data_IF_746245483346
#
_entry.id   IF_746245483346
#
_cell.length_a   1.000
_cell.length_b   1.000
_cell.length_c   1.000
_cell.angle_alpha   90.00
_cell.angle_beta   90.00
_cell.angle_gamma   90.00
#
_symmetry.space_group_name_H-M   'P 1'
#
loop_
_entity.id
_entity.type
_entity.pdbx_description
1 polymer ?
#
# COMPACT_ATOMS: atom_id res chain seq x y z
N UNK A 1 -12.22 23.47 -30.92
CA UNK A 1 -11.33 23.91 -30.08
C UNK A 1 -11.63 22.98 -28.71
N UNK A 2 -11.03 21.82 -28.32
CA UNK A 2 -11.26 21.58 -26.86
C UNK A 2 -10.75 22.24 -25.85
N UNK A 3 -11.34 22.96 -25.15
CA UNK A 3 -11.19 23.50 -24.02
C UNK A 3 -10.17 22.99 -23.38
N UNK A 4 -8.43 23.06 -23.35
CA UNK A 4 -7.19 22.60 -22.11
C UNK A 4 -7.73 22.67 -21.04
N UNK A 5 -9.04 22.09 -20.27
CA UNK A 5 -9.51 21.54 -19.29
C UNK A 5 -7.81 21.45 -18.52
N UNK A 6 -7.41 22.44 -17.02
CA UNK A 6 -6.18 22.16 -16.53
C UNK A 6 -6.46 22.18 -15.10
N UNK A 7 -6.65 20.63 -14.71
CA UNK A 7 -7.60 20.08 -13.40
C UNK A 7 -6.57 21.27 -11.65
N UNK A 8 -5.16 21.02 -12.39
CA UNK A 8 -4.65 22.24 -11.03
C UNK A 8 -4.99 23.71 -10.92
N UNK A 9 -5.20 24.22 -12.29
CA UNK A 9 -5.21 25.37 -12.38
C UNK A 9 -6.81 25.79 -12.04
N UNK A 10 -7.83 24.97 -12.57
CA UNK A 10 -9.41 25.00 -12.57
C UNK A 10 -9.51 25.22 -10.83
N UNK A 11 -8.59 24.11 -9.98
CA UNK A 11 -8.63 24.10 -8.37
C UNK A 11 -7.79 24.65 -7.68
N UNK A 12 -7.17 25.35 -8.30
CA UNK A 12 -5.94 26.07 -7.69
C UNK A 12 -4.96 25.13 -7.17
N UNK A 13 -5.06 24.14 -7.10
CA UNK A 13 -3.68 22.79 -6.58
C UNK A 13 -2.26 23.22 -7.21
N UNK A 14 -1.37 22.90 -5.87
CA UNK A 14 -0.30 22.70 -7.07
C UNK A 14 0.14 21.18 -7.07
N UNK A 15 1.22 21.35 -8.61
CA UNK A 15 1.06 19.76 -8.72
C UNK A 15 2.74 20.17 -8.05
N UNK A 16 3.11 20.33 -7.67
CA UNK A 16 4.64 20.56 -7.10
C UNK A 16 4.83 19.45 -6.66
N UNK A 17 5.81 18.06 -7.12
CA UNK A 17 6.58 17.14 -7.11
C UNK A 17 6.16 16.11 -8.07
N UNK A 18 5.31 16.55 -9.03
CA UNK A 18 4.19 15.83 -10.35
C UNK A 18 5.52 15.86 -11.30
N UNK A 19 5.42 14.86 -12.16
CA UNK A 19 6.03 14.87 -13.37
C UNK A 19 5.26 15.83 -14.40
N UNK A 20 5.58 15.93 -15.81
CA UNK A 20 4.77 16.43 -16.57
C UNK A 20 3.68 15.44 -17.33
N UNK A 21 4.57 14.19 -17.14
CA UNK A 21 3.72 13.43 -17.96
C UNK A 21 2.37 12.99 -16.94
N UNK A 22 2.70 13.28 -15.68
CA UNK A 22 1.78 13.04 -14.69
C UNK A 22 1.01 13.83 -14.35
N UNK A 23 1.12 15.44 -15.18
CA UNK A 23 -0.08 16.44 -14.94
C UNK A 23 -0.61 15.85 -16.04
N UNK A 24 0.16 15.67 -17.08
CA UNK A 24 -0.90 15.50 -18.22
C UNK A 24 -1.68 14.26 -18.20
N UNK A 25 -1.50 13.44 -17.91
CA UNK A 25 -2.57 12.28 -17.57
C UNK A 25 -3.54 12.68 -16.60
N UNK A 26 -3.35 13.50 -15.68
CA UNK A 26 -4.33 13.80 -14.82
C UNK A 26 -5.21 15.13 -15.71
N UNK A 27 -4.99 15.83 -16.64
CA UNK A 27 -5.31 16.77 -17.34
C UNK A 27 -6.44 15.87 -18.36
N UNK A 28 -5.94 14.81 -19.09
CA UNK A 28 -6.56 13.85 -20.05
C UNK A 28 -7.38 13.60 -19.28
N UNK A 29 -7.76 12.81 -18.00
CA UNK A 29 -8.51 12.50 -17.33
C UNK A 29 -9.74 13.70 -16.62
N UNK A 30 -9.24 15.07 -16.09
CA UNK A 30 -10.37 15.93 -16.21
C UNK A 30 -10.89 15.99 -17.19
N UNK A 31 -10.39 16.27 -18.47
CA UNK A 31 -11.09 16.64 -19.47
C UNK A 31 -12.16 15.58 -20.56
N UNK A 32 -11.98 14.28 -20.00
CA UNK A 32 -13.00 13.31 -20.84
C UNK A 32 -13.43 12.71 -20.02
N UNK A 33 -13.53 12.62 -18.27
CA UNK A 33 -14.15 12.16 -17.66
C UNK A 33 -15.27 12.69 -16.14
N UNK A 34 -16.68 12.39 -16.55
CA UNK A 34 -17.21 13.39 -15.59
C UNK A 34 -17.54 12.35 -14.36
N UNK A 35 -17.65 12.60 -13.13
CA UNK A 35 -17.80 12.39 -12.38
C UNK A 35 -19.12 11.24 -12.09
N UNK A 36 -20.00 11.45 -12.98
CA UNK A 36 -20.95 10.46 -12.71
C UNK A 36 -20.48 9.23 -13.92
N UNK A 37 -19.68 9.47 -15.16
CA UNK A 37 -19.41 8.41 -15.83
C UNK A 37 -18.95 6.87 -14.81
N UNK A 38 -18.29 7.24 -13.32
CA UNK A 38 -16.80 5.98 -12.58
C UNK A 38 -17.11 6.07 -11.80
N UNK A 39 -17.22 5.39 -10.76
CA UNK A 39 -17.12 5.45 -9.12
C UNK A 39 -15.60 5.88 -8.84
N UNK A 40 -14.59 5.70 -10.19
CA UNK A 40 -13.36 6.52 -9.29
C UNK A 40 -13.16 7.72 -10.95
N UNK A 41 -13.43 8.73 -9.79
CA UNK A 41 -13.06 10.36 -10.41
C UNK A 41 -12.00 11.14 -9.69
N UNK A 42 -11.81 12.05 -10.46
CA UNK A 42 -11.29 13.12 -9.59
C UNK A 42 -11.88 13.89 -9.06
N UNK A 43 -10.97 14.61 -8.05
CA UNK A 43 -11.75 15.33 -6.58
C UNK A 43 -12.40 16.64 -7.80
N UNK A 44 -13.88 17.19 -7.19
CA UNK A 44 -14.24 18.53 -7.63
C UNK A 44 -13.85 19.39 -6.24
N UNK A 45 -14.70 20.78 -6.46
CA UNK A 45 -13.59 21.56 -5.27
C UNK A 45 -14.35 21.39 -3.77
N UNK A 46 -15.69 20.81 -3.58
CA UNK A 46 -15.70 20.13 -2.07
C UNK A 46 -14.95 19.21 -2.02
N UNK A 47 -15.22 18.47 -2.54
CA UNK A 47 -14.37 16.86 -2.28
C UNK A 47 -13.05 17.65 -1.81
N UNK A 48 -12.21 18.25 -2.89
CA UNK A 48 -10.50 18.69 -1.84
C UNK A 48 -10.46 19.34 -0.71
N UNK A 49 -11.50 20.15 -0.39
CA UNK A 49 -11.82 20.66 0.75
C UNK A 49 -11.84 19.63 2.11
N UNK A 50 -13.08 18.93 1.90
CA UNK A 50 -13.65 17.95 2.60
C UNK A 50 -11.55 16.78 3.07
N UNK A 51 -11.37 16.51 1.67
CA UNK A 51 -10.35 15.47 2.10
C UNK A 51 -8.67 15.93 2.54
N UNK A 52 -8.64 17.36 2.46
CA UNK A 52 -7.62 18.43 2.63
C UNK A 52 -7.73 18.81 4.37
N UNK A 53 -8.86 18.61 4.81
CA UNK A 53 -9.09 18.80 6.33
C UNK A 53 -8.88 17.41 6.94
N UNK A 54 -9.39 16.26 6.23
CA UNK A 54 -9.63 15.06 6.44
C UNK A 54 -8.08 14.91 7.04
N UNK A 55 -7.57 14.88 5.84
CA UNK A 55 -5.98 14.18 6.18
C UNK A 55 -4.95 15.51 7.61
N UNK A 56 -5.42 16.81 7.19
CA UNK A 56 -4.99 17.16 8.62
C UNK A 56 -5.64 16.76 9.85
N UNK A 57 -6.79 16.49 10.30
CA UNK A 57 -7.44 15.81 11.52
C UNK A 57 -6.14 14.56 11.11
N UNK A 58 -6.16 13.53 10.48
CA UNK A 58 -5.40 12.68 10.82
C UNK A 58 -3.67 12.97 11.05
N UNK A 59 -3.40 13.53 10.65
CA UNK A 59 -2.07 14.00 10.89
C UNK A 59 -2.28 14.42 12.51
N UNK A 60 -2.55 15.03 12.86
CA UNK A 60 -3.12 16.07 14.40
C UNK A 60 -2.89 15.15 15.20
N UNK A 61 -4.24 13.78 15.36
CA UNK A 61 -4.27 12.67 15.91
C UNK A 61 -3.41 11.87 16.18
N UNK A 62 -2.61 11.71 15.32
CA UNK A 62 -1.97 10.07 15.31
C UNK A 62 -0.07 11.17 15.23
N UNK A 63 0.09 11.97 15.96
CA UNK A 63 1.57 12.67 16.39
C UNK A 63 1.90 13.57 14.69
N UNK A 64 1.55 13.82 14.19
CA UNK A 64 1.97 14.34 12.71
C UNK A 64 3.17 13.20 11.52
N UNK A 65 1.95 12.74 11.38
CA UNK A 65 1.83 11.44 10.38
C UNK A 65 2.95 12.20 8.64
N UNK A 66 4.09 12.09 8.88
CA UNK A 66 4.47 12.43 7.87
C UNK A 66 4.80 11.44 6.66
N UNK A 67 3.83 10.37 6.63
CA UNK A 67 3.75 9.26 5.48
C UNK A 67 2.83 9.97 4.36
N UNK A 68 1.88 10.83 5.31
CA UNK A 68 1.14 11.66 4.49
C UNK A 68 1.45 13.37 3.55
N UNK A 69 2.07 13.65 4.15
CA UNK A 69 2.68 15.08 3.31
C UNK A 69 3.06 14.61 2.14
N UNK A 70 3.50 13.55 1.83
CA UNK A 70 4.38 12.87 0.39
C UNK A 70 2.61 12.73 -0.54
N UNK A 71 2.01 12.62 -0.27
CA UNK A 71 0.48 12.01 -0.77
C UNK A 71 -0.13 13.39 -1.68
N UNK A 72 -0.57 12.97 -2.61
CA UNK A 72 -1.24 14.04 -3.69
C UNK A 72 -2.63 13.37 -3.72
N UNK A 73 -3.71 13.21 -2.59
CA UNK A 73 -5.43 12.92 -2.95
C UNK A 73 -5.89 13.31 -4.06
N UNK A 74 -6.40 12.14 -5.47
CA UNK A 74 -7.05 13.16 -6.11
C UNK A 74 -8.49 12.18 -6.47
N UNK A 75 -8.56 11.25 -6.01
CA UNK A 75 -10.10 10.43 -5.87
C UNK A 75 -10.62 9.81 -4.38
N UNK A 76 -11.91 9.27 -4.28
CA UNK A 76 -12.69 9.00 -3.52
C UNK A 76 -13.45 8.03 -3.58
N UNK A 77 -13.84 6.83 -2.77
CA UNK A 77 -15.61 6.44 -3.02
C UNK A 77 -16.34 7.32 -1.66
N UNK A 78 -17.48 6.53 -2.14
CA UNK A 78 -18.61 6.92 -1.09
C UNK A 78 -18.36 6.27 0.28
N UNK A 79 -17.75 5.49 0.46
CA UNK A 79 -16.80 4.71 1.71
C UNK A 79 -15.82 5.67 2.51
N UNK A 80 -15.41 6.56 1.93
CA UNK A 80 -14.41 7.83 2.40
C UNK A 80 -12.76 7.11 2.14
N UNK A 81 -12.80 5.79 1.25
CA UNK A 81 -11.44 5.19 0.54
C UNK A 81 -11.09 6.48 0.06
N UNK A 82 -9.43 6.71 -0.22
CA UNK A 82 -8.94 7.97 -1.00
C UNK A 82 -8.02 6.92 -1.85
N UNK A 83 -8.20 7.65 -3.32
CA UNK A 83 -6.67 7.18 -3.82
C UNK A 83 -5.92 8.28 -4.20
N UNK A 84 -4.47 8.59 -4.23
CA UNK A 84 -3.32 9.52 -4.03
C UNK A 84 -2.63 9.02 -4.91
N UNK A 85 -1.86 9.92 -5.34
CA UNK A 85 0.03 9.90 -6.02
C UNK A 85 0.92 9.97 -4.94
N UNK A 86 2.08 9.47 -4.42
CA UNK A 86 3.17 9.98 -3.84
C UNK A 86 4.12 10.70 -4.76
N UNK A 87 4.46 12.04 -4.33
CA UNK A 87 4.74 13.00 -4.84
C UNK A 87 6.38 13.17 -4.38
N UNK A 88 7.22 12.35 -3.73
CA UNK A 88 8.04 12.25 -3.15
C UNK A 88 8.51 11.26 -2.58
N UNK A 89 9.94 11.03 -2.51
CA UNK A 89 10.98 9.85 -1.65
C UNK A 89 11.03 8.85 -2.71
N UNK A 90 11.31 7.48 -2.15
CA UNK A 90 11.54 6.31 -2.97
C UNK A 90 10.78 6.00 -3.48
N UNK A 91 9.09 5.53 -3.13
CA UNK A 91 7.71 5.43 -4.53
C UNK A 91 7.15 6.53 -4.81
N UNK A 92 8.09 7.56 -5.27
CA UNK A 92 7.41 8.49 -6.07
C UNK A 92 6.92 8.06 -7.52
N UNK A 93 5.39 8.82 -7.75
CA UNK A 93 5.02 8.06 -9.04
C UNK A 93 3.80 6.83 -8.65
N UNK A 94 4.30 6.16 -7.43
CA UNK A 94 3.26 5.21 -7.26
C UNK A 94 1.73 5.53 -6.43
N UNK A 95 0.81 4.63 -6.40
CA UNK A 95 -0.21 5.00 -6.38
C UNK A 95 -0.97 4.27 -5.25
N UNK A 96 -0.98 5.25 -4.25
CA UNK A 96 -1.73 4.66 -2.88
C UNK A 96 -3.31 4.64 -2.70
N UNK A 97 -3.87 3.56 -1.95
CA UNK A 97 -4.91 3.61 -1.70
C UNK A 97 -5.43 3.74 0.21
N UNK A 98 -6.07 4.69 -0.12
CA UNK A 98 -5.95 4.79 1.90
C UNK A 98 -7.35 4.73 2.40
N UNK A 99 -7.77 4.01 3.68
CA UNK A 99 -8.10 3.45 4.32
C UNK A 99 -9.38 4.88 4.77
N UNK A 100 -11.10 4.30 4.64
CA UNK A 100 -11.77 5.15 6.05
C UNK A 100 -10.99 5.04 7.55
N UNK A 101 -10.27 3.37 7.53
CA UNK A 101 -9.64 2.76 8.67
C UNK A 101 -8.08 3.11 8.79
N UNK A 102 -7.69 4.11 7.97
CA UNK A 102 -6.41 5.07 7.54
C UNK A 102 -5.23 3.77 7.37
N UNK A 103 -5.94 2.59 6.80
CA UNK A 103 -4.88 1.55 6.54
C UNK A 103 -4.76 2.19 4.83
N UNK A 104 -3.13 2.05 4.78
CA UNK A 104 -2.68 2.36 3.40
C UNK A 104 -1.41 1.79 2.58
N UNK A 105 -1.82 1.13 1.62
CA UNK A 105 -0.82 0.69 0.74
C UNK A 105 -0.88 0.63 -0.77
N UNK A 106 0.26 0.96 -1.22
CA UNK A 106 0.66 0.71 -2.77
C UNK A 106 -0.38 -0.05 -3.35
N UNK A 107 -0.84 0.56 -4.69
CA UNK A 107 -1.40 -0.38 -5.18
C UNK A 107 -0.85 -0.33 -6.94
N UNK A 108 -0.37 0.98 -7.25
CA UNK A 108 0.19 0.80 -8.47
C UNK A 108 1.58 1.71 -8.59
N UNK A 109 2.55 0.89 -9.34
CA UNK A 109 3.92 1.38 -9.23
C UNK A 109 3.72 2.53 -9.86
N UNK A 110 2.77 3.15 -10.85
CA UNK A 110 2.40 4.45 -11.59
C UNK A 110 1.28 4.42 -12.40
N UNK A 111 1.20 6.19 -11.95
CA UNK A 111 -0.22 6.62 -12.24
C UNK A 111 -0.70 6.48 -13.99
N UNK A 112 -0.05 5.80 -14.64
CA UNK A 112 -0.31 5.39 -16.27
C UNK A 112 -0.86 4.16 -16.27
N UNK A 113 -0.27 3.13 -15.60
CA UNK A 113 -0.62 1.76 -15.10
C UNK A 113 -2.20 1.94 -14.51
N UNK A 114 -2.27 2.77 -13.43
CA UNK A 114 -3.66 2.99 -12.84
C UNK A 114 -4.72 3.57 -13.68
N UNK A 115 -4.54 4.46 -14.55
CA UNK A 115 -5.33 5.21 -15.12
C UNK A 115 -5.92 4.44 -16.54
N UNK A 116 -4.50 3.73 -17.23
CA UNK A 116 -5.34 2.96 -18.08
C UNK A 116 -6.14 1.79 -17.73
N UNK A 117 -6.29 1.13 -16.23
CA UNK A 117 -7.13 -0.03 -15.96
C UNK A 117 -8.45 1.04 -15.43
N UNK A 118 -8.45 2.28 -15.13
CA UNK A 118 -9.78 2.79 -14.69
C UNK A 118 -10.06 3.31 -16.21
N UNK A 119 -9.64 3.79 -17.34
CA UNK A 119 -9.91 3.45 -18.67
C UNK A 119 -11.09 2.27 -19.61
N UNK A 120 -10.10 0.99 -19.51
CA UNK A 120 -10.42 -0.05 -19.74
C UNK A 120 -12.02 -0.80 -18.87
N UNK A 121 -12.04 0.16 -17.53
CA UNK A 121 -12.75 -0.22 -16.42
C UNK A 121 -12.58 -1.74 -15.61
N UNK A 122 -11.69 -1.85 -15.42
CA UNK A 122 -11.24 -3.18 -14.77
C UNK A 122 -11.21 -2.68 -13.62
N UNK A 123 -10.91 -1.59 -13.15
CA UNK A 123 -11.30 -1.15 -12.05
C UNK A 123 -12.45 0.42 -12.15
N UNK A 124 -13.33 0.25 -11.40
CA UNK A 124 -14.71 0.79 -11.32
C UNK A 124 -15.03 1.33 -9.96
N UNK A 125 -13.95 1.07 -8.95
CA UNK A 125 -14.53 1.52 -7.41
C UNK A 125 -12.80 1.62 -6.55
N UNK A 126 -12.44 2.45 -6.20
CA UNK A 126 -11.35 2.51 -5.03
C UNK A 126 -11.43 1.54 -3.63
N UNK A 127 -12.70 1.11 -3.29
CA UNK A 127 -12.73 0.28 -2.45
C UNK A 127 -12.44 -1.00 -2.81
N UNK A 128 -12.25 -1.43 -4.44
CA UNK A 128 -11.96 -2.51 -5.14
C UNK A 128 -10.20 -3.20 -4.53
N UNK A 129 -9.33 -2.23 -4.26
CA UNK A 129 -8.16 -1.81 -3.98
C UNK A 129 -8.02 -2.22 -2.46
N UNK A 130 -8.85 -2.31 -1.30
CA UNK A 130 -8.95 -2.48 -0.53
C UNK A 130 -8.66 -3.91 -0.04
N UNK A 131 -9.33 -4.62 -1.08
CA UNK A 131 -9.19 -6.36 -1.35
C UNK A 131 -8.00 -6.25 -1.62
N UNK A 132 -7.19 -5.87 -2.75
CA UNK A 132 -6.22 -6.34 -2.94
C UNK A 132 -5.69 -5.29 -4.24
N UNK A 133 -4.22 -5.43 -3.97
CA UNK A 133 -2.99 -4.20 -4.69
C UNK A 133 -2.86 -5.25 -5.84
N UNK A 134 -3.48 -4.41 -6.87
CA UNK A 134 -3.30 -5.29 -8.35
C UNK A 134 -2.01 -5.38 -8.79
N UNK A 135 -1.33 -4.35 -9.03
CA UNK A 135 0.19 -4.51 -9.15
C UNK A 135 1.42 -5.16 -8.35
N UNK A 136 1.06 -5.39 -7.14
CA UNK A 136 1.69 -6.21 -5.90
C UNK A 136 1.60 -7.48 -5.59
N UNK A 137 0.66 -7.87 -6.05
CA UNK A 137 0.61 -8.98 -5.76
C UNK A 137 0.40 -10.12 -7.11
N UNK A 138 1.35 -10.04 -7.81
CA UNK A 138 1.49 -10.39 -8.95
C UNK A 138 2.88 -11.35 -9.29
N UNK A 139 2.82 -12.40 -9.28
CA UNK A 139 3.92 -13.39 -8.84
C UNK A 139 4.79 -13.50 -10.14
N UNK A 140 4.78 -12.13 -11.18
CA UNK A 140 5.25 -12.16 -12.42
C UNK A 140 5.83 -10.94 -12.53
N UNK A 141 6.78 -10.49 -11.60
CA UNK A 141 7.05 -8.90 -11.56
C UNK A 141 8.05 -8.73 -13.31
N UNK A 142 8.40 -8.09 -13.81
CA UNK A 142 9.36 -7.92 -14.82
C UNK A 142 10.55 -7.18 -14.36
N UNK A 143 12.01 -7.90 -14.86
CA UNK A 143 13.25 -7.14 -14.02
C UNK A 143 13.40 -5.69 -13.74
N UNK A 144 12.74 -5.31 -14.38
CA UNK A 144 12.33 -3.34 -14.31
C UNK A 144 11.99 -3.37 -12.73
N UNK A 145 10.83 -3.55 -13.07
CA UNK A 145 9.82 -3.78 -11.45
C UNK A 145 10.39 -4.48 -10.27
N UNK A 146 11.14 -5.71 -10.25
CA UNK A 146 11.60 -6.48 -8.88
C UNK A 146 13.35 -5.35 -8.90
N UNK A 147 13.82 -4.65 -9.71
CA UNK A 147 14.66 -3.66 -9.40
C UNK A 147 14.64 -2.83 -8.83
N UNK A 148 13.00 -1.80 -8.98
CA UNK A 148 12.58 -0.94 -8.54
C UNK A 148 12.54 -1.41 -7.08
N UNK A 149 11.44 -2.32 -6.86
CA UNK A 149 11.04 -2.89 -5.75
C UNK A 149 12.13 -3.43 -4.79
N UNK A 150 13.28 -3.91 -5.23
CA UNK A 150 14.43 -4.52 -4.37
C UNK A 150 15.26 -2.86 -3.87
N UNK A 151 15.03 -1.56 -4.48
CA UNK A 151 16.07 -0.80 -4.13
C UNK A 151 14.73 0.36 -2.89
N UNK A 152 13.32 -0.03 -3.08
CA UNK A 152 12.65 0.67 -2.64
C UNK A 152 12.17 -0.01 -1.14
N UNK A 153 12.36 -1.10 -1.10
CA UNK A 153 12.54 -2.05 -0.24
C UNK A 153 13.55 -1.91 0.73
N UNK A 154 14.77 -1.87 0.15
CA UNK A 154 16.11 -1.05 0.91
C UNK A 154 15.68 0.09 2.10
N UNK A 155 14.97 1.20 1.24
CA UNK A 155 15.55 2.53 1.44
C UNK A 155 14.22 2.13 2.41
N UNK A 156 13.21 1.84 2.65
CA UNK A 156 11.63 1.83 3.41
C UNK A 156 12.49 0.80 4.89
N UNK A 157 13.23 -0.39 4.64
CA UNK A 157 13.54 -0.90 5.84
C UNK A 157 14.94 0.20 6.16
N UNK A 158 15.63 0.94 5.55
CA UNK A 158 16.35 1.69 6.44
C UNK A 158 15.64 2.80 6.96
N UNK A 159 14.38 3.47 6.62
CA UNK A 159 13.12 4.44 6.87
C UNK A 159 12.17 3.93 8.10
N UNK A 160 11.99 2.35 8.14
CA UNK A 160 11.64 1.52 9.75
C UNK A 160 12.66 1.93 10.68
N UNK A 161 13.85 1.43 10.61
CA UNK A 161 14.85 1.60 11.51
C UNK A 161 15.31 3.00 12.51
N UNK A 162 15.03 4.19 11.66
CA UNK A 162 15.33 5.14 11.71
C UNK A 162 13.82 5.96 12.15
N UNK A 163 12.89 5.52 12.09
CA UNK A 163 11.27 6.29 12.84
C UNK A 163 10.92 6.11 14.14
N UNK A 164 10.84 7.35 14.37
CA UNK A 164 10.71 7.44 15.97
C UNK A 164 9.10 6.93 16.24
N UNK A 165 8.29 8.18 15.35
CA UNK A 165 6.89 7.93 15.47
C UNK A 165 6.13 6.52 15.16
N UNK A 166 5.60 6.05 15.85
CA UNK A 166 4.88 4.82 15.99
C UNK A 166 4.20 4.42 14.54
N UNK A 167 3.55 5.29 14.68
CA UNK A 167 2.47 5.16 13.91
C UNK A 167 3.01 5.20 12.64
N UNK A 168 3.84 6.61 12.09
CA UNK A 168 4.48 6.05 10.79
C UNK A 168 5.65 5.04 10.33
N UNK A 169 6.09 4.40 11.82
CA UNK A 169 6.71 3.00 11.20
C UNK A 169 5.53 1.68 11.14
N UNK A 170 4.48 2.02 11.82
CA UNK A 170 3.58 1.24 11.24
C UNK A 170 3.16 1.18 9.75
N UNK A 171 2.70 2.57 9.45
CA UNK A 171 2.38 2.81 7.71
C UNK A 171 3.18 1.69 7.13
N UNK A 172 4.94 2.41 7.16
CA UNK A 172 5.80 2.24 6.47
C UNK A 172 6.08 0.37 6.55
N UNK A 173 5.93 -0.27 7.82
CA UNK A 173 5.83 -1.26 7.70
C UNK A 173 5.01 -2.36 6.62
N UNK A 174 3.56 -2.10 6.85
CA UNK A 174 2.83 -2.29 5.89
C UNK A 174 3.15 -2.17 4.73
N UNK A 175 3.80 -1.33 4.20
CA UNK A 175 4.03 -0.45 2.57
C UNK A 175 5.18 -1.82 2.71
N UNK A 176 5.91 -1.88 3.01
CA UNK A 176 7.06 -3.26 3.10
C UNK A 176 7.07 -4.39 3.04
N UNK A 177 5.75 -4.50 3.90
CA UNK A 177 5.33 -6.08 3.68
C UNK A 177 4.42 -6.20 1.73
N UNK A 178 3.75 -5.37 1.84
CA UNK A 178 2.84 -4.86 0.60
C UNK A 178 4.20 -4.98 -0.83
N UNK A 179 5.19 -5.14 -0.72
CA UNK A 179 5.80 -4.37 -2.20
C UNK A 179 7.16 -5.64 -2.02
N UNK A 180 7.04 -6.32 -0.84
CA UNK A 180 8.21 -7.35 -0.76
C UNK A 180 8.42 -7.98 -1.76
N UNK A 181 9.89 -7.72 -2.64
CA UNK A 181 10.05 -8.71 -3.62
C UNK A 181 10.58 -9.96 -3.03
N UNK A 182 10.07 -11.30 -3.71
CA UNK A 182 10.57 -12.92 -3.48
C UNK A 182 12.19 -12.90 -3.20
N UNK A 183 12.99 -12.46 -3.12
CA UNK A 183 14.40 -12.56 -2.91
C UNK A 183 14.75 -11.77 -1.51
N UNK A 184 13.55 -10.86 -1.17
CA UNK A 184 13.81 -10.14 -0.11
C UNK A 184 12.47 -10.53 1.30
N UNK A 185 12.35 -11.47 0.78
CA UNK A 185 10.93 -11.88 1.86
C UNK A 185 11.36 -12.46 3.15
N UNK A 186 13.11 -13.03 3.39
CA UNK A 186 13.43 -13.37 4.62
C UNK A 186 13.70 -12.18 5.40
N UNK A 187 13.78 -11.35 5.05
CA UNK A 187 13.75 -9.54 5.53
C UNK A 187 12.56 -9.65 6.50
N UNK A 188 11.74 -9.96 6.02
CA UNK A 188 10.12 -9.99 6.80
C UNK A 188 10.16 -10.47 8.75
N UNK A 189 11.36 -11.39 8.36
CA UNK A 189 11.04 -12.21 9.51
C UNK A 189 11.37 -11.40 10.67
N UNK A 190 11.92 -10.20 10.85
CA UNK A 190 12.12 -9.45 12.13
C UNK A 190 10.89 -8.35 12.47
N UNK A 191 9.95 -8.79 11.37
CA UNK A 191 8.33 -8.46 11.91
C UNK A 191 7.70 -9.45 12.19
N UNK A 192 8.09 -10.62 12.11
CA UNK A 192 6.95 -11.70 12.92
C UNK A 192 6.36 -11.65 14.10
N UNK A 193 7.26 -10.95 15.04
CA UNK A 193 6.65 -10.57 16.60
C UNK A 193 6.67 -9.42 16.92
N UNK A 194 6.01 -9.00 15.68
CA UNK A 194 5.41 -7.10 16.00
C UNK A 194 3.86 -7.44 17.16
N UNK A 195 4.11 -6.41 17.87
CA UNK A 195 2.54 -6.35 18.66
C UNK A 195 1.03 -6.31 17.66
N UNK A 196 1.26 -5.93 16.22
CA UNK A 196 0.01 -5.88 15.26
C UNK A 196 0.24 -7.38 14.76
N UNK A 197 -0.86 -7.39 14.74
CA UNK A 197 -2.00 -8.54 14.12
C UNK A 197 -1.69 -8.67 12.94
N UNK A 198 -2.39 -7.67 12.08
CA UNK A 198 -2.49 -7.35 10.50
C UNK A 198 -0.55 -7.66 10.23
N UNK A 199 0.13 -6.77 10.19
CA UNK A 199 1.31 -7.04 10.14
C UNK A 199 2.15 -8.44 9.92
N UNK A 200 1.55 -9.25 11.01
CA UNK A 200 2.07 -10.76 11.03
C UNK A 200 1.11 -11.86 10.05
N UNK A 201 -0.08 -11.24 9.99
CA UNK A 201 -1.17 -11.79 9.39
C UNK A 201 -0.17 -11.35 7.91
N UNK A 202 -0.43 -10.58 7.50
CA UNK A 202 0.27 -10.19 5.67
C UNK A 202 1.34 -10.65 5.45
N UNK A 203 2.36 -10.73 6.68
CA UNK A 203 3.57 -11.40 6.29
C UNK A 203 3.94 -13.07 6.22
N UNK A 204 2.98 -13.42 6.51
CA UNK A 204 2.08 -15.22 6.59
C UNK A 204 1.45 -15.14 5.19
N UNK A 205 1.02 -14.45 4.68
CA UNK A 205 0.16 -14.62 3.42
C UNK A 205 1.36 -14.50 2.80
N UNK A 206 2.29 -13.40 2.69
CA UNK A 206 3.09 -12.98 1.69
C UNK A 206 4.43 -14.51 1.67
N UNK A 207 4.38 -14.85 2.80
CA UNK A 207 4.97 -16.67 2.67
C UNK A 207 4.76 -17.43 1.83
N UNK A 208 3.19 -17.82 2.28
CA UNK A 208 2.44 -18.32 1.48
C UNK A 208 2.64 -18.35 0.14
N UNK A 209 2.14 -17.11 -0.41
CA UNK A 209 2.10 -16.59 -1.42
C UNK A 209 3.06 -17.06 -2.44
N UNK A 210 4.15 -16.60 -2.06
CA UNK A 210 5.64 -16.70 -2.74
C UNK A 210 6.23 -18.40 -2.43
N UNK A 211 5.72 -19.25 -1.50
CA UNK A 211 5.79 -20.50 -1.13
C UNK A 211 7.75 -20.22 -0.33
N UNK A 212 7.33 -19.04 0.25
CA UNK A 212 8.80 -18.98 0.98
C UNK A 212 9.16 -20.04 1.84
N UNK A 213 10.35 -20.54 1.71
CA UNK A 213 10.88 -21.14 2.88
C UNK A 213 11.35 -20.36 3.84
N UNK A 214 10.78 -20.47 4.95
CA UNK A 214 11.27 -19.67 6.22
C UNK A 214 11.61 -20.87 7.17
N UNK A 215 12.43 -20.73 8.68
CA UNK A 215 12.82 -21.52 9.60
C UNK A 215 11.60 -21.73 10.00
N UNK A 216 11.51 -23.40 10.08
CA UNK A 216 10.17 -23.75 10.73
C UNK A 216 10.27 -23.61 12.39
N UNK A 217 11.58 -23.59 12.77
CA UNK A 217 11.21 -23.21 14.08
C UNK A 217 11.27 -21.84 14.52
N UNK A 218 10.98 -20.64 13.90
CA UNK A 218 11.19 -20.05 14.15
C UNK A 218 9.16 -18.89 13.88
N UNK A 219 9.06 -20.00 12.94
CA UNK A 219 7.34 -20.04 12.65
C UNK A 219 7.09 -21.02 14.23
N UNK A 220 7.44 -21.62 14.59
CA UNK A 220 6.59 -22.65 15.26
C UNK A 220 6.60 -21.67 17.11
N UNK A 221 7.81 -21.47 17.00
CA UNK A 221 7.79 -20.05 18.37
C UNK A 221 6.83 -18.96 18.02
N UNK A 222 6.37 -18.26 16.89
CA UNK A 222 5.32 -17.57 16.77
C UNK A 222 3.96 -18.04 17.51
N UNK A 223 3.94 -19.48 16.74
CA UNK A 223 2.45 -19.78 17.23
C UNK A 223 2.14 -20.49 18.32
N UNK A 224 3.52 -20.21 19.54
CA UNK A 224 3.04 -20.83 20.88
C UNK A 224 2.98 -19.32 21.52
N UNK A 225 3.77 -18.34 20.83
CA UNK A 225 3.57 -16.91 21.29
C UNK A 225 2.52 -16.51 21.11
N UNK A 226 1.90 -16.60 20.02
CA UNK A 226 0.53 -15.75 19.66
C UNK A 226 -0.68 -17.22 19.01
N UNK A 227 -1.17 -17.55 19.61
CA UNK A 227 -1.88 -18.99 19.61
C UNK A 227 -2.99 -18.33 18.40
N UNK A 228 -3.13 -17.15 18.15
CA UNK A 228 -4.39 -16.96 17.20
C UNK A 228 -3.66 -17.23 15.53
N UNK A 229 -2.00 -17.16 15.24
CA UNK A 229 -1.78 -17.57 14.19
C UNK A 229 -1.67 -18.62 14.18
N UNK A 230 -1.85 -19.97 15.09
CA UNK A 230 -1.95 -21.71 14.53
C UNK A 230 -2.71 -21.97 13.70
N UNK A 231 -3.77 -21.63 13.25
CA UNK A 231 -4.36 -22.14 12.35
C UNK A 231 -4.19 -21.76 10.75
N UNK A 232 -3.23 -20.69 10.83
CA UNK A 232 -2.58 -20.01 9.55
C UNK A 232 -1.26 -20.92 9.50
N UNK A 233 -0.86 -21.30 10.47
CA UNK A 233 0.86 -21.67 10.64
C UNK A 233 0.63 -23.91 10.18
N UNK A 234 -0.42 -23.62 10.31
CA UNK A 234 -0.93 -25.29 10.37
C UNK A 234 -1.13 -25.72 8.80
N UNK A 235 -1.58 -24.46 8.14
CA UNK A 235 -2.32 -24.34 6.77
C UNK A 235 -1.02 -24.45 5.61
N UNK A 236 0.04 -23.67 6.40
CA UNK A 236 1.28 -23.17 5.70
C UNK A 236 2.12 -24.94 6.16
N UNK A 237 1.51 -25.70 6.54
CA UNK A 237 2.42 -26.75 7.20
C UNK A 237 3.37 -26.95 7.79
N UNK A 238 3.52 -25.95 8.96
CA UNK A 238 4.13 -26.13 10.29
C UNK A 238 3.46 -26.86 11.15
N UNK A 239 3.85 -27.70 11.68
CA UNK A 239 3.55 -28.58 13.20
C UNK A 239 4.55 -28.36 13.99
N UNK A 240 4.21 -29.03 15.06
CA UNK A 240 4.98 -28.93 16.13
C UNK A 240 6.27 -30.44 15.74
N UNK A 241 7.29 -29.79 16.31
CA UNK A 241 8.38 -31.26 16.08
C UNK A 241 7.64 -32.15 16.89
N UNK A 242 7.98 -33.54 16.45
CA UNK A 242 8.29 -34.67 17.27
C UNK A 242 9.60 -34.55 18.37
N UNK A 243 9.93 -34.62 19.22
CA UNK A 243 11.01 -34.62 20.02
C UNK A 243 10.62 -36.19 20.44
N UNK A 244 11.71 -37.31 20.21
CA UNK A 244 11.58 -38.54 20.84
C UNK A 244 10.38 -38.79 21.86
N UNK A 245 9.22 -39.64 21.92
CA UNK A 245 8.40 -39.90 22.71
C UNK A 245 7.63 -38.83 23.05
N UNK A 246 7.86 -37.54 22.49
CA UNK A 246 6.37 -36.64 22.83
C UNK A 246 5.73 -35.91 21.78
N UNK A 247 4.87 -35.27 21.75
CA UNK A 247 4.22 -33.82 20.22
C UNK A 247 4.53 -33.05 21.40
N UNK A 248 5.43 -31.94 21.22
CA UNK A 248 5.12 -30.67 22.14
C UNK A 248 3.88 -30.32 21.47
N UNK A 249 3.08 -29.88 22.24
CA UNK A 249 1.70 -29.37 21.83
C UNK A 249 1.84 -28.08 22.11
N UNK A 250 1.13 -27.30 21.36
CA UNK A 250 0.99 -25.87 20.66
C UNK A 250 0.68 -24.91 22.18
#
# INVERSE_FOLDING_TARGET
>A
MTSNKDYFSDLNLNPAGLLQEEIDIINDWYANYTKFDRNVHLFDAEEIEIYTEHIKFIKEEYENLSFYDDILLFSADEDSNCVGIMTKGAMRGWIFFISEDFWTKPVFRTLKAFYEKVKSKEITDVSAFGVQSPDFLNKHRTELELATDNKVFDDLLQKIHHTENKHDRYLFVETLITIAPPDKLSELTEFLFSEDYWHIRQILEAFAFYNHQTDNELLYKLGKKKPEFRKQLKKMGIQPQRKFLFWEKW
#
